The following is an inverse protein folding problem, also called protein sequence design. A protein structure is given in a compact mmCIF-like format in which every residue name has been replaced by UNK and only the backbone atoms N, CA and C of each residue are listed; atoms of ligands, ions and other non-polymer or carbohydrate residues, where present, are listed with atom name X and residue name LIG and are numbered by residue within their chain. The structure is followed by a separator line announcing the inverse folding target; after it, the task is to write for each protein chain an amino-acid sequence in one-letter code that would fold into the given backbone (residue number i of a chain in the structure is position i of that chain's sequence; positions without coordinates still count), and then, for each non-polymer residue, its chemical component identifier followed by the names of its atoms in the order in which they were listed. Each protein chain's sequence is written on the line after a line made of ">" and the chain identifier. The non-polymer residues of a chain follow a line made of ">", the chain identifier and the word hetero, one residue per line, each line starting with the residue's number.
data_IF_259412992605
#
_entry.id   IF_259412992605
#
_cell.length_a   1.000
_cell.length_b   1.000
_cell.length_c   1.000
_cell.angle_alpha   90.00
_cell.angle_beta   90.00
_cell.angle_gamma   90.00
#
_symmetry.space_group_name_H-M   'P 1'
#
loop_
_entity.id
_entity.type
_entity.pdbx_description
1 polymer ?
#
# COMPACT_ATOMS: atom_id res chain seq x y z
N UNK A 1 -1.46 -32.90 -21.93
CA UNK A 1 0.03 -31.63 -21.70
C UNK A 1 -0.29 -30.48 -21.55
N UNK A 2 -1.13 -29.74 -23.02
CA UNK A 2 -1.15 -28.48 -23.44
C UNK A 2 -2.55 -28.03 -22.21
N UNK A 3 -3.96 -28.98 -22.39
CA UNK A 3 -4.51 -28.18 -22.05
C UNK A 3 -4.73 -28.18 -20.18
N UNK A 4 -3.40 -28.53 -19.28
CA UNK A 4 -3.23 -28.57 -18.24
C UNK A 4 -3.10 -27.30 -18.25
N UNK A 5 -1.32 -27.04 -18.74
CA UNK A 5 -1.23 -25.66 -18.72
C UNK A 5 -1.99 -24.62 -19.02
N UNK A 6 -2.89 -24.80 -19.86
CA UNK A 6 -3.57 -23.71 -19.97
C UNK A 6 -4.46 -23.08 -19.25
N UNK A 7 -5.29 -24.78 -18.18
CA UNK A 7 -5.89 -24.82 -16.93
C UNK A 7 -4.97 -23.62 -15.82
N UNK A 8 -3.97 -24.27 -15.45
CA UNK A 8 -2.92 -23.63 -15.04
C UNK A 8 -3.05 -22.04 -15.11
N UNK A 9 -2.87 -21.91 -16.10
CA UNK A 9 -2.73 -20.49 -16.61
C UNK A 9 -4.02 -19.78 -15.98
N UNK A 10 -5.23 -20.52 -16.63
CA UNK A 10 -6.06 -19.52 -16.57
C UNK A 10 -6.90 -19.38 -14.38
N UNK A 11 -6.71 -20.77 -14.09
CA UNK A 11 -6.74 -20.92 -12.41
C UNK A 11 -5.90 -19.53 -12.02
N UNK A 12 -4.70 -20.00 -12.23
CA UNK A 12 -4.01 -18.14 -12.04
C UNK A 12 -4.56 -17.00 -12.36
N UNK A 13 -4.68 -16.75 -13.63
CA UNK A 13 -5.47 -15.76 -13.60
C UNK A 13 -6.59 -15.26 -12.78
N UNK A 14 -7.79 -16.17 -12.78
CA UNK A 14 -8.77 -15.94 -12.04
C UNK A 14 -8.91 -15.43 -10.61
N UNK A 15 -7.38 -16.43 -9.96
CA UNK A 15 -7.14 -16.23 -8.39
C UNK A 15 -6.58 -14.92 -8.29
N UNK A 16 -5.28 -14.43 -9.21
CA UNK A 16 -5.12 -13.03 -8.90
C UNK A 16 -5.96 -11.95 -9.33
N UNK A 17 -7.38 -12.38 -9.93
CA UNK A 17 -8.17 -11.40 -10.73
C UNK A 17 -9.00 -11.09 -9.28
N UNK A 18 -9.13 -12.01 -8.74
CA UNK A 18 -9.85 -11.79 -7.44
C UNK A 18 -9.55 -11.06 -6.52
N UNK A 19 -7.87 -11.55 -5.84
CA UNK A 19 -7.29 -10.61 -4.98
C UNK A 19 -7.74 -9.17 -6.11
N UNK A 20 -7.45 -9.03 -7.15
CA UNK A 20 -7.41 -7.49 -8.04
C UNK A 20 -8.40 -6.74 -7.73
N UNK A 21 -10.01 -7.62 -7.89
CA UNK A 21 -10.66 -7.04 -7.47
C UNK A 21 -11.43 -6.34 -6.29
N UNK A 22 -10.74 -7.13 -5.29
CA UNK A 22 -10.67 -6.70 -4.13
C UNK A 22 -10.14 -5.41 -3.16
N UNK A 23 -8.39 -5.21 -4.45
CA UNK A 23 -8.14 -4.14 -4.28
C UNK A 23 -8.52 -2.91 -5.32
N UNK A 24 -9.13 -3.05 -6.15
CA UNK A 24 -10.09 -1.89 -7.12
C UNK A 24 -11.12 -1.28 -6.45
N UNK A 25 -12.13 -2.44 -5.71
CA UNK A 25 -12.72 -1.89 -5.22
C UNK A 25 -12.77 -0.72 -3.72
N UNK A 26 -11.58 -1.37 -3.28
CA UNK A 26 -10.83 0.02 -2.65
C UNK A 26 -10.12 0.71 -2.89
N UNK A 27 -9.73 1.39 -3.92
CA UNK A 27 -9.25 2.35 -4.67
C UNK A 27 -7.89 2.28 -4.39
N UNK A 28 -7.16 0.80 -4.42
CA UNK A 28 -5.68 0.74 -4.64
C UNK A 28 -4.38 1.20 -5.76
N UNK A 29 -3.42 1.20 -5.39
CA UNK A 29 -3.05 1.56 -6.68
C UNK A 29 -3.01 0.37 -7.75
N UNK A 30 -3.15 -1.05 -7.30
CA UNK A 30 -2.70 -1.77 -8.20
C UNK A 30 -4.14 -2.75 -7.93
N UNK A 31 -4.56 -2.43 -8.83
CA UNK A 31 -6.25 -3.50 -9.13
C UNK A 31 -6.17 -4.94 -9.82
N UNK A 32 -7.24 -5.19 -10.54
CA UNK A 32 -7.54 -6.22 -11.53
C UNK A 32 -6.67 -6.15 -12.51
N UNK A 33 -6.38 -5.53 -12.97
CA UNK A 33 -5.43 -5.91 -14.51
C UNK A 33 -3.66 -6.28 -13.77
N UNK A 34 -3.77 -5.41 -12.57
CA UNK A 34 -2.14 -5.85 -12.19
C UNK A 34 -2.08 -7.41 -11.66
N UNK A 35 -3.28 -7.60 -10.91
CA UNK A 35 -2.81 -8.67 -10.69
C UNK A 35 -2.97 -10.07 -10.96
N UNK A 36 -4.31 -10.23 -12.05
CA UNK A 36 -4.40 -10.81 -12.95
C UNK A 36 -3.13 -10.91 -13.77
N UNK A 37 -2.14 -9.80 -14.42
CA UNK A 37 -1.24 -10.17 -15.34
C UNK A 37 -0.07 -10.72 -14.26
N UNK A 38 -0.16 -10.24 -13.20
CA UNK A 38 1.16 -11.01 -11.97
C UNK A 38 0.94 -12.15 -12.04
N UNK A 39 -0.34 -12.96 -11.68
CA UNK A 39 -0.93 -14.37 -11.61
C UNK A 39 -0.38 -15.20 -12.54
N UNK A 40 -1.06 -14.38 -13.70
CA UNK A 40 -0.55 -15.33 -14.93
C UNK A 40 0.72 -15.62 -15.55
N UNK A 41 1.74 -14.05 -15.52
CA UNK A 41 2.97 -14.42 -16.08
C UNK A 41 3.64 -15.24 -14.75
N UNK A 42 3.53 -15.12 -13.18
CA UNK A 42 4.61 -15.99 -12.70
C UNK A 42 4.52 -17.57 -12.80
N UNK A 43 2.62 -17.51 -13.49
CA UNK A 43 2.33 -19.12 -13.76
C UNK A 43 2.77 -19.84 -15.03
N UNK A 44 3.13 -18.85 -15.64
CA UNK A 44 4.07 -19.10 -17.18
C UNK A 44 5.18 -19.18 -16.79
N UNK A 45 6.10 -18.70 -15.83
CA UNK A 45 7.53 -18.58 -15.59
C UNK A 45 7.83 -20.37 -14.70
N UNK A 46 6.69 -20.30 -14.33
CA UNK A 46 6.46 -21.56 -13.18
C UNK A 46 6.61 -22.76 -14.41
N UNK A 47 5.75 -22.35 -15.24
CA UNK A 47 5.75 -23.39 -16.24
C UNK A 47 6.86 -23.78 -17.12
N UNK A 48 7.30 -22.71 -17.54
CA UNK A 48 8.68 -22.38 -18.05
C UNK A 48 10.14 -23.09 -17.61
N UNK A 49 10.05 -22.87 -16.13
CA UNK A 49 11.40 -23.57 -15.08
C UNK A 49 11.04 -24.81 -15.22
N UNK A 50 9.95 -25.09 -14.70
CA UNK A 50 9.58 -26.86 -14.65
C UNK A 50 9.25 -27.56 -15.82
N UNK A 51 8.97 -27.04 -17.09
CA UNK A 51 8.83 -28.12 -18.66
C UNK A 51 9.39 -27.11 -19.76
N UNK A 52 9.97 -26.27 -19.55
CA UNK A 52 10.34 -25.87 -20.95
C UNK A 52 11.86 -26.15 -21.23
N UNK A 53 12.43 -26.74 -20.39
CA UNK A 53 13.90 -27.35 -21.07
C UNK A 53 14.12 -28.90 -20.97
N UNK A 54 12.52 -29.88 -20.87
CA UNK A 54 13.07 -30.97 -21.28
C UNK A 54 13.47 -31.82 -21.94
N UNK A 55 13.24 -31.03 -23.56
CA UNK A 55 14.47 -31.81 -24.11
C UNK A 55 15.70 -31.34 -24.22
N UNK A 56 16.37 -30.63 -23.28
CA UNK A 56 17.58 -30.80 -22.91
C UNK A 56 18.29 -32.09 -21.67
N UNK A 57 17.34 -32.11 -20.96
CA UNK A 57 17.68 -33.52 -19.95
C UNK A 57 17.54 -34.48 -20.35
N UNK A 58 17.40 -34.94 -21.75
CA UNK A 58 17.34 -36.32 -22.14
C UNK A 58 19.10 -36.63 -22.29
N UNK A 59 19.92 -35.47 -22.16
CA UNK A 59 21.37 -36.12 -22.24
C UNK A 59 21.74 -36.00 -20.38
N UNK A 60 22.60 -37.88 -20.60
CA UNK A 60 23.54 -37.83 -19.53
C UNK A 60 24.10 -36.75 -18.58
N UNK A 61 24.49 -36.16 -18.90
CA UNK A 61 25.39 -35.33 -18.37
C UNK A 61 24.89 -33.47 -18.04
N UNK A 62 23.26 -33.83 -18.07
CA UNK A 62 23.08 -32.48 -17.80
C UNK A 62 22.04 -32.50 -16.80
N UNK A 63 21.98 -31.96 -15.65
CA UNK A 63 21.30 -31.48 -14.59
C UNK A 63 20.64 -29.76 -14.87
N UNK A 64 19.46 -29.89 -14.66
CA UNK A 64 18.28 -28.73 -14.59
C UNK A 64 18.17 -28.70 -13.17
N UNK A 65 18.08 -27.80 -12.69
CA UNK A 65 17.44 -26.91 -11.64
C UNK A 65 16.33 -25.85 -11.82
N UNK A 66 14.73 -26.70 -11.51
CA UNK A 66 13.56 -26.01 -12.10
C UNK A 66 13.70 -24.92 -10.68
N UNK A 67 14.31 -25.08 -9.61
CA UNK A 67 13.89 -23.46 -9.19
C UNK A 67 14.24 -22.30 -9.71
N UNK A 68 15.62 -22.08 -10.32
CA UNK A 68 16.16 -20.94 -10.84
C UNK A 68 15.45 -19.84 -11.68
N UNK A 69 14.12 -20.47 -12.94
CA UNK A 69 13.77 -19.39 -13.16
C UNK A 69 12.40 -18.46 -12.60
N UNK A 70 11.77 -19.43 -11.84
CA UNK A 70 11.22 -19.30 -10.70
C UNK A 70 11.56 -18.44 -9.39
N UNK A 71 13.32 -18.82 -8.65
CA UNK A 71 13.49 -17.78 -7.99
C UNK A 71 13.78 -16.59 -8.31
N UNK A 72 14.01 -16.01 -9.92
CA UNK A 72 14.16 -14.73 -10.60
C UNK A 72 12.32 -14.25 -10.57
N UNK A 73 11.64 -14.84 -10.57
CA UNK A 73 10.28 -14.15 -10.45
C UNK A 73 9.75 -13.58 -9.12
N UNK A 74 10.24 -14.41 -7.80
CA UNK A 74 10.36 -13.97 -6.64
C UNK A 74 11.18 -12.69 -6.60
N UNK A 75 12.55 -12.33 -7.38
CA UNK A 75 13.46 -11.41 -7.11
C UNK A 75 12.47 -9.91 -7.82
N UNK A 76 12.26 -10.47 -9.42
CA UNK A 76 11.37 -9.56 -10.17
C UNK A 76 10.29 -8.82 -9.71
N UNK A 77 9.84 -9.68 -9.03
CA UNK A 77 8.27 -8.53 -8.92
C UNK A 77 8.91 -7.74 -7.59
N UNK A 78 9.60 -7.44 -6.93
CA UNK A 78 10.59 -7.11 -5.91
C UNK A 78 10.14 -5.56 -6.66
N UNK A 79 11.10 -5.49 -7.33
CA UNK A 79 11.00 -4.12 -8.29
C UNK A 79 9.70 -3.54 -8.59
N UNK A 80 8.38 -4.67 -9.31
CA UNK A 80 6.62 -3.84 -9.16
C UNK A 80 6.15 -3.65 -7.88
N UNK A 81 6.51 -4.50 -6.98
CA UNK A 81 5.95 -3.73 -5.50
C UNK A 81 6.59 -2.17 -5.28
N UNK A 82 8.19 -2.42 -5.59
CA UNK A 82 8.91 -1.30 -5.03
C UNK A 82 8.06 0.03 -6.06
N UNK A 83 8.11 -0.05 -6.90
CA UNK A 83 7.29 0.76 -7.92
C UNK A 83 5.89 1.34 -7.39
N UNK A 84 4.95 0.74 -5.99
CA UNK A 84 4.44 0.88 -5.87
C UNK A 84 3.96 1.66 -4.82
N UNK A 85 5.01 1.96 -4.29
CA UNK A 85 5.49 2.55 -2.73
C UNK A 85 5.92 3.50 -3.10
N UNK A 86 4.94 4.81 -2.63
CA UNK A 86 4.90 5.92 -2.75
C UNK A 86 5.14 6.86 -1.26
N UNK A 87 6.46 7.73 -1.42
CA UNK A 87 6.77 8.49 0.14
C UNK A 87 6.13 9.84 -0.34
N UNK A 88 5.09 10.65 -0.17
CA UNK A 88 4.61 11.85 -0.16
C UNK A 88 4.41 12.63 1.16
N UNK A 89 5.33 13.57 1.44
CA UNK A 89 5.05 14.79 2.72
C UNK A 89 5.19 13.78 4.09
N UNK A 90 5.88 13.01 4.45
CA UNK A 90 6.34 11.92 5.27
C UNK A 90 5.01 10.83 5.49
N UNK A 91 4.13 10.76 4.53
CA UNK A 91 3.28 9.66 4.55
C UNK A 91 3.61 8.43 3.12
N UNK A 92 4.11 7.20 4.06
CA UNK A 92 4.20 5.83 2.84
C UNK A 92 3.06 5.34 2.52
N UNK A 93 2.91 5.43 1.33
CA UNK A 93 1.88 4.52 0.85
C UNK A 93 2.32 3.54 -0.45
N UNK A 94 0.71 2.74 -0.63
CA UNK A 94 1.35 0.93 -1.16
C UNK A 94 1.87 0.49 -0.44
N UNK A 95 2.66 0.05 0.48
CA UNK A 95 3.04 -0.95 1.13
C UNK A 95 2.72 -2.15 1.10
N UNK A 96 1.39 -2.08 1.18
CA UNK A 96 0.11 -3.29 1.49
C UNK A 96 0.03 -3.52 -0.10
N UNK A 97 -0.66 -2.81 -1.26
CA UNK A 97 -0.31 -3.14 -2.59
C UNK A 97 1.04 -3.97 -3.04
N UNK A 98 2.39 -3.43 -2.34
CA UNK A 98 3.30 -4.03 -2.66
C UNK A 98 3.68 -5.54 -2.23
N UNK A 99 3.02 -5.83 -1.00
CA UNK A 99 2.99 -7.03 -0.22
C UNK A 99 1.88 -7.75 -0.81
N UNK A 100 0.85 -7.32 -2.01
CA UNK A 100 -0.09 -8.12 -2.08
C UNK A 100 0.25 -8.46 -3.80
N UNK A 101 0.81 -7.71 -4.58
CA UNK A 101 1.68 -8.24 -6.26
C UNK A 101 2.32 -9.15 -5.63
N UNK A 102 3.64 -8.87 -4.75
CA UNK A 102 4.13 -10.32 -4.14
C UNK A 102 3.91 -11.72 -4.00
N UNK A 103 2.46 -11.82 -3.53
CA UNK A 103 2.18 -12.78 -2.79
C UNK A 103 0.91 -13.46 -3.53
N UNK A 104 0.72 -12.38 -4.64
CA UNK A 104 -0.14 -12.50 -6.01
C UNK A 104 0.79 -13.78 -7.27
N UNK A 105 1.98 -12.90 -7.06
CA UNK A 105 2.91 -13.58 -7.68
C UNK A 105 3.57 -15.27 -7.19
N UNK A 106 3.58 -15.29 -5.91
CA UNK A 106 3.63 -16.54 -5.42
C UNK A 106 2.44 -17.57 -5.64
N UNK A 107 1.13 -17.01 -5.46
CA UNK A 107 0.20 -18.09 -6.09
C UNK A 107 0.52 -18.56 -7.38
N UNK A 108 0.62 -17.30 -8.27
CA UNK A 108 0.77 -17.81 -9.60
C UNK A 108 2.02 -19.26 -9.82
N UNK A 109 3.06 -18.63 -9.11
CA UNK A 109 4.15 -19.92 -9.07
C UNK A 109 3.40 -21.35 -8.84
N UNK A 110 2.52 -21.12 -7.33
CA UNK A 110 2.41 -22.73 -7.14
C UNK A 110 1.62 -23.45 -7.98
N UNK A 111 0.55 -22.23 -8.88
CA UNK A 111 -0.34 -22.91 -9.63
C UNK A 111 -0.09 -23.53 -10.92
N UNK A 112 1.00 -22.92 -11.25
CA UNK A 112 1.75 -23.26 -11.94
C UNK A 112 2.79 -24.68 -12.64
N UNK A 113 2.92 -24.59 -10.68
CA UNK A 113 3.51 -25.91 -10.41
C UNK A 113 2.87 -26.85 -10.38
N UNK A 114 1.19 -26.83 -9.99
CA UNK A 114 0.20 -27.73 -10.29
C UNK A 114 -0.05 -27.86 -8.82
N UNK A 115 0.03 -26.93 -8.08
CA UNK A 115 -0.12 -27.26 -6.41
C UNK A 115 -1.26 -26.34 -6.44
N UNK A 116 -2.69 -26.48 -6.48
CA UNK A 116 -3.81 -26.10 -6.63
C UNK A 116 -4.46 -25.70 -5.29
N UNK A 117 -4.18 -26.46 -4.65
CA UNK A 117 -4.88 -26.33 -2.53
C UNK A 117 -4.04 -25.71 -2.53
N UNK A 118 -2.46 -25.24 -2.39
CA UNK A 118 -1.42 -24.27 -1.64
C UNK A 118 -1.70 -23.38 -2.37
N UNK A 119 -1.95 -22.79 -3.93
CA UNK A 119 -2.45 -21.36 -4.37
C UNK A 119 -3.80 -20.76 -3.79
N UNK A 120 -4.80 -22.07 -3.88
CA UNK A 120 -6.20 -21.07 -3.58
C UNK A 120 -6.32 -21.03 -1.79
N UNK A 121 -5.36 -21.95 -1.01
CA UNK A 121 -5.63 -21.27 0.54
C UNK A 121 -4.79 -20.60 0.35
N UNK A 122 -3.28 -19.92 0.06
CA UNK A 122 -2.76 -18.36 -0.58
C UNK A 122 -3.79 -17.45 -0.57
N UNK A 123 -4.53 -17.50 -1.61
CA UNK A 123 -5.57 -16.62 -2.07
C UNK A 123 -6.54 -16.55 -1.24
N UNK A 124 -6.95 -17.02 -0.20
CA UNK A 124 -7.81 -16.96 0.86
C UNK A 124 -7.59 -16.48 1.89
N UNK A 125 -6.37 -17.05 2.07
CA UNK A 125 -5.13 -16.02 3.02
C UNK A 125 -4.85 -14.89 3.06
N UNK A 126 -4.67 -14.54 1.87
CA UNK A 126 -4.28 -13.10 1.18
C UNK A 126 -5.48 -12.58 1.02
N UNK A 127 -5.98 -12.79 0.77
CA UNK A 127 -7.56 -12.23 0.75
C UNK A 127 -8.08 -11.44 2.33
N UNK A 128 -8.02 -12.48 3.38
CA UNK A 128 -8.44 -12.57 5.02
C UNK A 128 -7.30 -11.72 5.21
N UNK A 129 -6.27 -12.06 4.76
CA UNK A 129 -5.22 -10.69 5.65
C UNK A 129 -5.70 -9.17 5.14
N UNK A 130 -5.83 -9.08 3.76
CA UNK A 130 -6.13 -7.99 3.39
C UNK A 130 -7.23 -7.30 3.56
N UNK A 131 -8.33 -7.91 4.46
CA UNK A 131 -9.74 -7.50 4.86
C UNK A 131 -9.71 -7.64 5.98
N UNK A 132 -9.43 -8.56 6.78
CA UNK A 132 -9.95 -8.66 7.94
C UNK A 132 -9.01 -7.83 9.44
N UNK A 133 -7.94 -8.03 8.89
CA UNK A 133 -6.90 -6.70 9.59
C UNK A 133 -7.22 -5.23 9.74
N UNK A 134 -7.47 -4.94 8.53
CA UNK A 134 -8.06 -3.75 8.17
C UNK A 134 -9.13 -3.52 8.79
N UNK A 135 -10.28 -4.52 9.64
CA UNK A 135 -11.49 -4.18 10.04
C UNK A 135 -11.54 -4.26 11.24
N UNK A 136 -10.43 -5.63 12.00
CA UNK A 136 -9.87 -5.41 13.21
C UNK A 136 -8.98 -4.62 13.60
N UNK A 137 -8.65 -4.34 13.23
CA UNK A 137 -7.12 -2.74 13.59
C UNK A 137 -8.22 -1.64 13.33
N UNK A 138 -8.90 -1.13 12.59
CA UNK A 138 -9.99 0.18 12.03
C UNK A 138 -10.09 0.78 13.62
N UNK A 139 -10.65 0.18 15.01
CA UNK A 139 -10.96 0.26 16.62
C UNK A 139 -9.83 0.87 16.47
N UNK A 140 -8.58 1.15 16.58
CA UNK A 140 -7.19 0.60 17.11
C UNK A 140 -6.45 1.80 16.20
N UNK A 141 -6.37 2.11 15.15
CA UNK A 141 -5.50 2.41 14.04
C UNK A 141 -5.80 4.02 14.20
N UNK A 142 -5.04 4.71 14.77
CA UNK A 142 -4.97 6.00 14.98
C UNK A 142 -4.54 6.77 13.92
N UNK A 143 -5.57 7.79 13.33
CA UNK A 143 -5.31 8.61 11.98
C UNK A 143 -4.19 9.40 12.06
N UNK A 144 -2.86 9.38 11.36
CA UNK A 144 -2.28 10.52 11.29
C UNK A 144 -3.17 12.16 10.63
N UNK A 145 -2.95 13.07 11.56
CA UNK A 145 -3.53 13.96 10.85
C UNK A 145 -2.19 15.13 10.73
N UNK A 146 -2.04 15.69 9.86
CA UNK A 146 -1.44 17.02 9.52
C UNK A 146 -2.34 18.40 9.40
N UNK A 147 -1.52 19.34 10.17
CA UNK A 147 -2.36 20.31 10.06
C UNK A 147 -1.44 21.54 9.86
N UNK A 148 -1.69 22.31 8.64
CA UNK A 148 -1.03 23.61 8.57
C UNK A 148 -1.71 25.00 9.23
N UNK A 149 -0.65 25.72 9.27
CA UNK A 149 -1.34 26.96 9.38
C UNK A 149 -0.84 28.13 9.13
N UNK A 150 -1.10 29.28 8.91
CA UNK A 150 -0.65 30.39 8.96
C UNK A 150 -0.74 31.15 9.80
N UNK A 151 0.38 31.91 11.01
CA UNK A 151 -0.25 33.27 11.70
C UNK A 151 0.64 34.17 11.70
N UNK A 152 -0.16 35.34 12.39
CA UNK A 152 0.86 36.75 12.28
C UNK A 152 1.21 37.16 13.77
N UNK A 153 0.31 36.29 14.68
CA UNK A 153 1.22 36.73 15.86
C UNK A 153 1.31 35.18 16.53
N UNK A 154 2.43 35.21 17.53
CA UNK A 154 3.02 33.49 18.02
C UNK A 154 1.94 33.52 19.35
N UNK A 155 1.37 33.88 19.77
CA UNK A 155 0.35 33.67 20.76
C UNK A 155 -0.87 32.65 20.60
N UNK A 156 -1.33 33.33 18.70
CA UNK A 156 -2.47 32.77 18.17
C UNK A 156 -1.81 31.03 18.22
N UNK A 157 -0.64 30.40 18.20
CA UNK A 157 -0.05 29.13 17.78
C UNK A 157 -0.32 28.22 18.96
N UNK A 158 -0.01 28.87 20.41
CA UNK A 158 0.13 28.38 21.64
C UNK A 158 -1.48 28.06 21.24
N UNK A 159 -2.35 29.15 21.59
CA UNK A 159 -4.30 28.46 21.15
C UNK A 159 -4.19 27.53 20.87
N UNK A 160 -3.96 27.52 19.69
CA UNK A 160 -4.25 26.34 18.66
C UNK A 160 -3.65 25.48 18.80
N UNK A 161 -2.40 25.11 19.65
CA UNK A 161 -1.87 24.09 20.00
C UNK A 161 -2.87 23.48 21.09
N UNK A 162 -2.91 24.22 22.20
CA UNK A 162 -4.28 24.19 22.97
C UNK A 162 -5.26 23.33 22.75
N UNK A 163 -6.09 24.09 22.17
CA UNK A 163 -7.62 23.62 21.21
C UNK A 163 -7.16 22.02 20.33
N UNK A 164 -6.36 21.89 19.76
CA UNK A 164 -5.77 20.58 19.11
C UNK A 164 -6.03 19.18 19.94
N UNK A 165 -5.05 19.73 21.22
CA UNK A 165 -5.03 19.22 22.05
C UNK A 165 -6.09 18.68 23.08
N UNK A 166 -6.96 19.84 23.55
CA UNK A 166 -8.06 19.65 24.05
C UNK A 166 -9.30 19.19 23.40
N UNK A 167 -9.00 18.89 21.64
CA UNK A 167 -10.02 17.89 20.69
C UNK A 167 -9.20 16.47 21.44
N UNK A 168 -8.42 16.04 21.80
CA UNK A 168 -8.13 14.65 21.67
C UNK A 168 -7.14 14.54 20.76
N UNK A 169 -6.47 15.47 20.09
CA UNK A 169 -5.52 15.20 19.12
C UNK A 169 -4.40 15.16 19.90
N UNK A 170 -3.75 13.90 19.92
CA UNK A 170 -2.27 13.72 20.45
C UNK A 170 -0.97 14.37 19.51
N UNK A 171 -0.90 15.79 19.69
CA UNK A 171 0.32 16.19 18.71
C UNK A 171 1.88 15.62 19.27
N UNK A 172 2.26 15.05 17.94
CA UNK A 172 3.41 13.86 17.40
C UNK A 172 5.06 15.01 17.79
N UNK A 173 4.51 16.24 16.79
CA UNK A 173 5.55 16.72 16.59
C UNK A 173 5.16 18.18 15.88
N UNK A 174 5.65 19.47 16.07
CA UNK A 174 5.07 20.89 15.44
C UNK A 174 6.58 21.33 15.21
N UNK A 175 6.50 21.97 13.41
CA UNK A 175 7.47 22.84 13.13
C UNK A 175 6.84 23.99 13.11
N UNK A 176 7.66 25.14 13.31
CA UNK A 176 7.44 26.79 13.12
C UNK A 176 8.29 27.38 12.48
N UNK A 177 7.79 28.24 11.09
CA UNK A 177 8.98 28.56 9.90
C UNK A 177 8.29 29.84 10.10
N UNK A 178 9.56 30.56 10.15
CA UNK A 178 9.24 32.14 9.67
C UNK A 178 9.10 32.30 8.10
N UNK A 179 7.85 33.29 7.75
CA UNK A 179 8.28 33.55 6.37
C UNK A 179 7.67 35.37 6.44
N UNK A 180 8.85 36.11 5.69
CA UNK A 180 8.75 37.59 5.18
C UNK A 180 7.86 37.86 4.61
N UNK A 181 6.46 38.43 4.87
CA UNK A 181 5.75 38.91 3.68
C UNK A 181 5.84 40.28 3.79
N UNK A 182 6.85 41.36 3.00
CA UNK A 182 6.46 42.30 3.15
C UNK A 182 7.74 43.07 4.57
N UNK A 183 6.83 43.98 5.29
CA UNK A 183 7.52 44.27 6.85
C UNK A 183 6.78 43.14 7.79
N UNK A 184 5.42 42.77 7.36
CA UNK A 184 5.14 41.59 8.61
C UNK A 184 6.28 40.16 8.55
N UNK A 185 6.27 39.46 9.38
CA UNK A 185 6.43 37.83 10.23
C UNK A 185 5.21 37.54 10.07
N UNK A 186 5.47 36.25 9.22
CA UNK A 186 4.06 35.46 9.34
C UNK A 186 4.69 33.89 9.21
N UNK A 187 4.23 33.44 10.87
CA UNK A 187 4.70 31.88 11.21
C UNK A 187 3.90 31.09 10.07
N UNK A 188 4.46 30.07 9.48
CA UNK A 188 3.83 28.93 8.92
C UNK A 188 4.44 27.65 10.12
N UNK A 189 3.23 27.28 10.68
CA UNK A 189 3.19 25.98 11.49
C UNK A 189 2.29 24.89 10.72
N UNK A 190 3.38 23.97 10.85
CA UNK A 190 3.44 22.68 10.49
C UNK A 190 3.11 21.24 11.66
N UNK A 191 1.72 21.01 12.12
CA UNK A 191 1.35 20.00 13.29
C UNK A 191 1.36 18.47 12.76
N UNK A 192 1.72 17.68 12.94
CA UNK A 192 1.52 16.19 12.86
C UNK A 192 1.23 16.02 14.39
N UNK A 193 -0.01 15.33 14.64
CA UNK A 193 -0.68 14.85 15.62
C UNK A 193 -1.60 13.03 14.82
N UNK A 194 -2.13 12.46 16.09
CA UNK A 194 -2.64 11.50 16.09
C UNK A 194 -4.02 11.23 16.54
N UNK A 195 -5.02 10.90 15.83
CA UNK A 195 -6.21 11.45 15.98
C UNK A 195 -7.10 10.10 16.17
N UNK A 196 -7.73 9.66 16.86
CA UNK A 196 -8.88 8.45 17.28
C UNK A 196 -10.00 8.32 16.30
N UNK A 197 -10.26 9.63 15.94
CA UNK A 197 -11.40 9.47 15.18
C UNK A 197 -11.76 10.67 13.68
N UNK A 198 -11.85 9.84 12.95
CA UNK A 198 -11.83 11.03 11.49
C UNK A 198 -12.81 12.08 11.51
N UNK A 199 -13.88 11.90 12.21
CA UNK A 199 -15.27 13.03 12.09
C UNK A 199 -15.02 14.47 12.44
N UNK A 200 -14.06 15.03 12.80
CA UNK A 200 -13.51 16.51 13.06
C UNK A 200 -12.63 16.82 12.49
N UNK A 201 -12.35 16.94 11.26
CA UNK A 201 -11.67 17.32 10.24
C UNK A 201 -12.46 18.94 9.53
N UNK A 202 -13.64 18.81 9.43
CA UNK A 202 -14.46 20.09 9.29
C UNK A 202 -14.27 21.07 10.20
N UNK A 203 -14.65 20.38 11.60
CA UNK A 203 -15.10 21.10 12.74
C UNK A 203 -13.43 21.73 13.61
N UNK A 204 -12.47 20.98 13.17
CA UNK A 204 -11.35 21.73 13.44
C UNK A 204 -10.94 22.84 12.57
N UNK A 205 -10.94 22.61 11.62
CA UNK A 205 -10.65 23.61 10.74
C UNK A 205 -11.69 25.01 11.15
N UNK A 206 -12.91 24.57 11.33
CA UNK A 206 -13.65 25.94 11.45
C UNK A 206 -13.17 26.70 12.95
N UNK A 207 -12.89 25.66 13.88
CA UNK A 207 -12.33 26.28 15.23
C UNK A 207 -11.59 27.15 15.11
N UNK A 208 -10.25 26.64 14.38
CA UNK A 208 -8.87 26.98 13.98
C UNK A 208 -8.88 28.54 13.54
N UNK A 209 -10.06 28.75 12.30
CA UNK A 209 -10.81 29.37 11.34
C UNK A 209 -11.22 30.53 12.56
N UNK A 210 -11.72 30.20 13.19
CA UNK A 210 -12.60 31.40 14.56
C UNK A 210 -11.35 32.15 15.50
N UNK A 211 -9.78 31.72 15.38
CA UNK A 211 -9.23 32.02 16.24
C UNK A 211 -8.72 33.50 15.41
N UNK A 212 -8.71 34.69 16.06
CA UNK A 212 -7.93 35.41 15.76
C UNK A 212 -6.69 35.47 15.01
N UNK A 213 -6.12 36.36 14.37
CA UNK A 213 -4.78 36.28 13.58
C UNK A 213 -4.03 35.12 12.74
N UNK A 214 -5.21 34.17 12.19
CA UNK A 214 -4.85 33.26 11.69
C UNK A 214 -5.24 33.25 10.28
N UNK A 215 -3.98 33.63 9.30
CA UNK A 215 -4.43 33.64 7.69
C UNK A 215 -4.58 32.29 7.00
N UNK A 216 -4.24 31.34 6.93
CA UNK A 216 -4.60 30.09 6.51
C UNK A 216 -4.62 28.63 7.38
N UNK A 217 -5.54 27.51 6.75
CA UNK A 217 -5.61 26.39 7.30
C UNK A 217 -5.62 25.57 6.41
N UNK A 218 -4.77 25.12 6.41
CA UNK A 218 -5.05 23.40 5.77
C UNK A 218 -4.87 21.81 7.03
N UNK A 219 -5.73 21.07 6.40
CA UNK A 219 -5.95 19.99 7.15
C UNK A 219 -5.76 18.62 6.26
N UNK A 220 -4.68 17.88 6.35
CA UNK A 220 -4.75 16.43 5.26
C UNK A 220 -4.86 15.64 6.38
#
# INVERSE_FOLDING_TARGET
>A
MDIDFVIRLAVAGFLGALIGLEREFRAKEAGLRTHFLVAVGSALMMLVSKYGFSDIIQNEHTSLDPSRVAAQVVSGVGFLGAGTIILQRHIVRGLTTAAGIWATSGIGLTIGAGMYVIGISGTILALIGLELLNVLFKSISTHSLFIGFDADQKDSIYKILEHIEAKGILISSYEIKNKTAGKQIIYAVEVKGKAKNKSGKVELIKTIQSIPHILSVKVE
#
